data_IF_284841011148
#
_entry.id   IF_284841011148
#
_cell.length_a   1.000
_cell.length_b   1.000
_cell.length_c   1.000
_cell.angle_alpha   90.00
_cell.angle_beta   90.00
_cell.angle_gamma   90.00
#
_symmetry.space_group_name_H-M   'P 1'
#
loop_
_entity.id
_entity.type
_entity.pdbx_description
1 polymer ?
#
# COMPACT_ATOMS: atom_id res chain seq x y z
N UNK A 1 15.45 11.16 14.61
CA UNK A 1 13.75 10.33 14.57
C UNK A 1 13.93 9.39 15.55
N UNK A 2 13.13 8.39 15.71
CA UNK A 2 12.67 7.36 17.14
C UNK A 2 12.18 6.29 15.99
N UNK A 3 12.23 5.21 16.26
CA UNK A 3 11.99 4.26 15.89
C UNK A 3 10.27 4.26 14.96
N UNK A 4 9.37 4.36 16.38
CA UNK A 4 7.89 4.59 15.82
C UNK A 4 7.72 5.88 14.87
N UNK A 5 8.03 6.80 14.60
CA UNK A 5 8.01 8.15 13.84
C UNK A 5 8.79 7.51 12.09
N UNK A 6 10.07 6.89 12.57
CA UNK A 6 10.51 5.91 11.33
C UNK A 6 9.28 5.29 10.47
N UNK A 7 9.09 4.05 11.61
CA UNK A 7 7.49 2.82 11.02
C UNK A 7 6.99 3.53 10.46
N UNK A 8 6.23 4.85 10.77
CA UNK A 8 5.33 5.57 9.88
C UNK A 8 5.70 6.34 8.49
N UNK A 9 6.58 6.08 9.03
CA UNK A 9 7.26 7.12 7.48
C UNK A 9 7.73 5.30 6.29
N UNK A 10 7.82 4.71 6.52
CA UNK A 10 8.36 3.39 5.66
C UNK A 10 7.40 3.21 4.47
N UNK A 11 5.85 3.52 4.83
CA UNK A 11 4.92 3.28 4.14
C UNK A 11 5.14 4.40 3.43
N UNK A 12 5.10 5.55 3.22
CA UNK A 12 5.10 7.04 2.40
C UNK A 12 6.85 6.65 1.60
N UNK A 13 7.90 6.84 2.14
CA UNK A 13 8.80 6.24 1.47
C UNK A 13 8.78 5.22 0.28
N UNK A 14 7.97 3.62 0.63
CA UNK A 14 7.84 2.73 -0.53
C UNK A 14 6.83 3.22 -1.53
N UNK A 15 5.71 4.09 -0.52
CA UNK A 15 4.57 4.35 -1.77
C UNK A 15 5.42 5.76 -3.04
N UNK A 16 6.35 6.35 -2.40
CA UNK A 16 7.14 7.02 -3.21
C UNK A 16 6.48 8.93 -2.68
N UNK A 17 5.17 8.66 -2.12
CA UNK A 17 4.62 9.82 -1.97
C UNK A 17 5.23 10.81 -0.33
N UNK A 18 6.51 10.61 0.03
CA UNK A 18 7.19 11.22 1.07
C UNK A 18 7.70 12.21 0.65
N UNK A 19 8.05 13.16 1.45
CA UNK A 19 8.63 14.61 1.41
C UNK A 19 10.06 14.30 1.47
N UNK A 20 10.61 15.49 0.72
CA UNK A 20 12.10 15.13 0.58
C UNK A 20 12.72 15.60 1.93
N UNK A 21 12.22 16.13 2.82
CA UNK A 21 12.84 16.55 4.07
C UNK A 21 12.91 15.18 5.27
N UNK A 22 11.64 14.67 5.21
CA UNK A 22 11.23 13.52 5.71
C UNK A 22 12.13 12.24 5.17
N UNK A 23 12.19 12.16 4.25
CA UNK A 23 13.22 11.34 3.14
C UNK A 23 14.29 10.94 3.55
N UNK A 24 15.18 12.46 4.37
CA UNK A 24 16.15 12.60 4.22
C UNK A 24 16.81 12.04 5.49
N UNK A 25 15.48 12.37 6.56
CA UNK A 25 16.35 11.84 7.96
C UNK A 25 15.58 10.60 8.21
N UNK A 26 14.51 9.83 7.48
CA UNK A 26 14.42 8.27 7.61
C UNK A 26 15.51 7.67 6.73
N UNK A 27 16.41 8.41 5.93
CA UNK A 27 17.30 7.71 5.23
C UNK A 27 18.84 7.75 6.29
N UNK A 28 18.65 8.73 7.00
CA UNK A 28 20.05 8.41 8.38
C UNK A 28 19.59 7.58 9.50
N UNK A 29 18.23 7.54 9.67
CA UNK A 29 17.81 6.43 10.57
C UNK A 29 18.26 4.76 10.31
N UNK A 30 17.92 4.61 8.53
CA UNK A 30 17.60 3.26 8.16
C UNK A 30 19.43 2.88 8.07
N UNK A 31 20.20 4.37 7.55
CA UNK A 31 21.42 3.40 7.87
C UNK A 31 21.68 3.49 9.61
N UNK A 32 21.34 3.73 10.48
CA UNK A 32 21.99 3.38 11.90
C UNK A 32 21.11 2.51 12.56
N UNK A 33 19.59 2.05 12.09
CA UNK A 33 18.88 1.25 12.80
C UNK A 33 18.80 -0.09 11.92
N UNK A 34 19.41 -1.11 12.11
CA UNK A 34 18.83 -2.79 11.45
C UNK A 34 17.68 -2.56 11.55
N UNK A 35 17.08 -2.50 12.45
CA UNK A 35 15.29 -2.82 12.86
C UNK A 35 14.46 -2.91 11.94
N UNK A 36 14.80 -0.97 11.48
CA UNK A 36 13.82 0.02 10.85
C UNK A 36 14.04 -0.86 9.23
N UNK A 37 15.65 -0.74 9.24
CA UNK A 37 16.33 -1.48 7.52
C UNK A 37 15.25 -2.69 7.38
N UNK A 38 15.12 -3.27 8.32
CA UNK A 38 14.61 -4.56 7.99
C UNK A 38 13.01 -4.40 7.66
N UNK A 39 12.31 -3.93 8.33
CA UNK A 39 11.12 -3.26 8.18
C UNK A 39 10.69 -2.62 6.89
N UNK A 40 11.55 -2.12 6.71
CA UNK A 40 11.59 -1.42 5.30
C UNK A 40 11.69 -2.44 3.98
N UNK A 41 12.90 -3.42 4.01
CA UNK A 41 12.80 -4.49 3.18
C UNK A 41 11.50 -5.40 3.35
N UNK A 42 11.14 -6.03 4.38
CA UNK A 42 10.05 -6.33 4.42
C UNK A 42 9.03 -6.01 3.62
N UNK A 43 8.60 -4.73 3.96
CA UNK A 43 7.45 -4.05 3.04
C UNK A 43 7.39 -3.82 1.87
N UNK A 44 8.77 -3.59 1.05
CA UNK A 44 9.80 -3.53 -0.37
C UNK A 44 9.31 -4.32 -1.21
N UNK A 45 9.89 -5.97 0.04
CA UNK A 45 9.05 -7.34 -0.67
C UNK A 45 7.84 -7.54 -0.87
N UNK A 46 7.14 -7.37 0.28
CA UNK A 46 5.29 -7.26 0.15
C UNK A 46 5.16 -6.99 -0.88
N UNK A 47 5.54 -4.97 -1.42
CA UNK A 47 4.94 -4.54 -2.36
C UNK A 47 5.33 -4.67 -4.15
N UNK A 48 6.79 -5.27 -3.71
CA UNK A 48 7.03 -5.99 -5.05
C UNK A 48 6.91 -6.66 -5.38
N UNK A 49 6.10 -8.34 -4.62
CA UNK A 49 5.23 -9.33 -5.06
C UNK A 49 3.93 -8.87 -5.39
N UNK A 50 3.50 -8.09 -4.54
CA UNK A 50 2.06 -7.62 -4.84
C UNK A 50 1.63 -6.93 -6.16
N UNK A 51 3.12 -6.17 -6.81
CA UNK A 51 3.26 -5.78 -8.17
C UNK A 51 3.44 -7.00 -9.03
N UNK A 52 4.49 -7.95 -9.00
CA UNK A 52 4.71 -8.90 -9.82
C UNK A 52 3.63 -9.72 -9.93
N UNK A 53 2.41 -10.29 -9.00
CA UNK A 53 1.22 -10.54 -9.20
C UNK A 53 -0.14 -9.85 -9.45
N UNK A 54 -0.11 -8.43 -9.53
CA UNK A 54 -0.51 -8.04 -10.41
C UNK A 54 -1.40 -8.49 -11.50
N UNK A 55 -3.25 -8.44 -11.31
CA UNK A 55 -3.58 -9.15 -12.42
C UNK A 55 -3.79 -10.55 -11.99
N UNK A 56 -2.66 -11.61 -11.56
CA UNK A 56 -2.95 -12.85 -11.01
C UNK A 56 -3.86 -13.49 -10.02
N UNK A 57 -5.59 -12.75 -10.51
CA UNK A 57 -6.71 -12.65 -9.29
C UNK A 57 -7.36 -13.94 -9.89
N UNK A 58 -7.74 -14.84 -9.03
CA UNK A 58 -8.92 -16.11 -9.37
C UNK A 58 -9.99 -14.98 -9.74
N UNK A 59 -11.02 -15.66 -10.69
CA UNK A 59 -12.28 -15.27 -10.99
C UNK A 59 -13.30 -15.03 -10.25
N UNK A 60 -13.88 -14.42 -9.48
CA UNK A 60 -14.49 -14.48 -8.50
C UNK A 60 -15.86 -15.78 -8.86
N UNK A 61 -16.38 -16.68 -8.09
CA UNK A 61 -17.48 -17.26 -8.65
C UNK A 61 -18.91 -16.57 -9.19
N UNK A 62 -19.21 -16.75 -11.05
CA UNK A 62 -20.12 -16.39 -11.44
C UNK A 62 -19.96 -14.45 -11.34
N UNK A 63 -18.80 -14.12 -12.04
CA UNK A 63 -18.05 -12.77 -12.52
C UNK A 63 -19.26 -11.96 -13.09
N UNK A 64 -20.19 -12.46 -13.71
CA UNK A 64 -21.40 -11.75 -14.34
C UNK A 64 -22.31 -11.20 -13.32
N UNK A 65 -22.55 -12.20 -12.33
CA UNK A 65 -23.41 -11.72 -11.69
C UNK A 65 -23.20 -10.72 -9.97
N UNK A 66 -21.85 -10.71 -10.21
CA UNK A 66 -21.09 -9.82 -9.05
C UNK A 66 -21.49 -8.66 -9.84
N UNK A 67 -20.67 -8.50 -10.76
CA UNK A 67 -20.78 -7.12 -11.61
C UNK A 67 -22.43 -6.80 -11.74
N UNK A 68 -22.92 -7.36 -11.74
CA UNK A 68 -24.40 -7.14 -11.99
C UNK A 68 -25.27 -6.45 -10.85
N UNK A 69 -24.76 -6.80 -9.67
CA UNK A 69 -25.06 -6.42 -8.51
C UNK A 69 -24.33 -5.23 -7.96
N UNK A 70 -23.01 -5.27 -8.26
CA UNK A 70 -22.22 -3.79 -7.86
C UNK A 70 -23.11 -2.90 -8.60
N UNK A 71 -23.49 -2.87 -10.05
CA UNK A 71 -23.91 -2.34 -10.80
C UNK A 71 -25.27 -1.32 -10.35
N UNK A 72 -26.35 -2.62 -9.84
CA UNK A 72 -27.57 -1.71 -9.34
C UNK A 72 -27.15 -1.25 -7.60
N UNK A 73 -26.15 -1.64 -7.26
CA UNK A 73 -26.01 -0.96 -5.71
C UNK A 73 -25.27 0.45 -6.05
N UNK A 74 -24.62 1.01 -7.20
CA UNK A 74 -23.99 2.03 -7.75
C UNK A 74 -25.45 2.89 -7.90
N UNK A 75 -26.32 2.37 -8.98
CA UNK A 75 -27.41 3.17 -9.03
C UNK A 75 -28.54 3.03 -8.41
N UNK A 76 -28.97 2.49 -7.32
CA UNK A 76 -29.12 2.63 -6.51
C UNK A 76 -29.31 3.56 -5.02
N UNK A 77 -28.08 3.77 -5.26
CA UNK A 77 -27.64 4.78 -4.41
C UNK A 77 -27.30 6.14 -5.32
N UNK A 78 -26.84 6.19 -6.23
CA UNK A 78 -27.23 7.50 -6.97
C UNK A 78 -28.71 7.93 -7.30
N UNK A 79 -29.82 7.06 -7.05
CA UNK A 79 -31.36 7.66 -7.32
C UNK A 79 -31.79 8.27 -6.03
N UNK A 80 -30.91 8.09 -4.90
CA UNK A 80 -31.29 8.46 -3.59
C UNK A 80 -30.96 9.81 -3.13
N UNK A 81 -30.02 10.65 -3.59
CA UNK A 81 -29.74 11.66 -3.38
C UNK A 81 -30.74 12.83 -4.63
#
# INVERSE_FOLDING_TARGET
MNCEKCQDLISDFVDGSISHQDKTTLSSHLEECLHCAEVRDDLQSIVGFCRTQQGQYAAPPNEKALWLRIRNMIEAGASAD
#
